data_IF_353219986575
#
_entry.id   IF_353219986575
#
_cell.length_a   1.000
_cell.length_b   1.000
_cell.length_c   1.000
_cell.angle_alpha   90.00
_cell.angle_beta   90.00
_cell.angle_gamma   90.00
#
_symmetry.space_group_name_H-M   'P 1'
#
loop_
_entity.id
_entity.type
_entity.pdbx_description
1 polymer ?
#
# COMPACT_ATOMS: atom_id res chain seq x y z
N UNK A 1 -22.67 -4.59 -14.48
CA UNK A 1 -21.46 -4.93 -14.60
C UNK A 1 -20.35 -4.10 -12.85
N UNK A 2 -20.58 -4.75 -11.76
CA UNK A 2 -19.56 -4.22 -10.40
C UNK A 2 -18.38 -3.58 -10.33
N UNK A 3 -18.47 -2.67 -10.49
CA UNK A 3 -16.70 -1.88 -10.16
C UNK A 3 -16.95 -1.75 -9.21
N UNK A 4 -14.98 -1.37 -9.33
CA UNK A 4 -14.13 -1.17 -7.60
C UNK A 4 -14.95 0.28 -6.75
N UNK A 5 -15.87 1.16 -7.53
CA UNK A 5 -16.28 2.14 -7.05
C UNK A 5 -17.95 1.70 -6.04
N UNK A 6 -18.64 0.52 -6.56
CA UNK A 6 -19.90 0.18 -6.39
C UNK A 6 -19.92 -1.08 -4.64
N UNK A 7 -18.75 -1.13 -4.43
CA UNK A 7 -18.40 -1.87 -3.17
C UNK A 7 -17.98 -1.38 -1.83
N UNK A 8 -18.07 -1.35 -0.77
CA UNK A 8 -17.53 -1.20 0.58
C UNK A 8 -15.98 -0.75 0.97
N UNK A 9 -15.13 -0.07 0.80
CA UNK A 9 -13.57 -0.12 0.52
C UNK A 9 -13.44 -1.10 1.30
N UNK A 10 -13.83 -0.96 2.71
CA UNK A 10 -13.14 -1.82 3.65
C UNK A 10 -13.23 -3.38 3.80
N UNK A 11 -14.35 -4.25 3.06
CA UNK A 11 -14.09 -5.53 2.68
C UNK A 11 -13.77 -5.59 1.70
N UNK A 12 -13.58 -4.85 0.59
CA UNK A 12 -13.01 -5.12 -0.93
C UNK A 12 -11.61 -5.26 -0.19
N UNK A 13 -11.19 -4.80 0.92
CA UNK A 13 -9.32 -4.61 0.78
C UNK A 13 -9.45 -5.78 2.03
N UNK A 14 -10.56 -6.22 2.49
CA UNK A 14 -10.30 -7.62 3.58
C UNK A 14 -10.17 -8.66 2.90
N UNK A 15 -10.94 -9.20 1.78
CA UNK A 15 -11.48 -9.64 0.72
C UNK A 15 -10.10 -10.26 -0.07
N UNK A 16 -9.47 -9.09 -0.33
CA UNK A 16 -8.21 -8.85 -1.55
C UNK A 16 -7.00 -9.30 -0.82
N UNK A 17 -6.70 -8.69 0.65
CA UNK A 17 -5.78 -9.09 1.52
C UNK A 17 -5.95 -10.68 1.78
N UNK A 18 -6.75 -11.38 2.29
CA UNK A 18 -6.98 -12.90 1.91
C UNK A 18 -6.42 -13.38 0.89
N UNK A 19 -7.00 -13.00 -0.23
CA UNK A 19 -6.88 -13.43 -1.33
C UNK A 19 -4.74 -13.36 -1.51
N UNK A 20 -4.47 -12.11 -1.48
CA UNK A 20 -2.69 -12.23 -1.37
C UNK A 20 -1.90 -13.08 -0.37
N UNK A 21 -2.75 -13.50 0.37
CA UNK A 21 -2.09 -14.02 1.66
C UNK A 21 -1.87 -15.55 1.06
N UNK A 22 -2.28 -15.67 0.11
CA UNK A 22 -2.18 -17.00 -0.96
C UNK A 22 -0.79 -16.91 -1.17
N UNK A 23 -0.80 -16.00 -1.91
CA UNK A 23 0.13 -15.90 -3.55
C UNK A 23 1.91 -15.67 -2.64
N UNK A 24 2.91 -16.65 -3.13
CA UNK A 24 3.80 -16.61 -2.63
C UNK A 24 5.19 -15.48 -2.54
N UNK A 25 4.42 -15.11 -3.84
CA UNK A 25 5.17 -14.15 -4.35
C UNK A 25 5.43 -12.68 -3.20
N UNK A 26 3.85 -12.46 -2.86
CA UNK A 26 3.78 -11.59 -1.51
C UNK A 26 4.40 -11.88 0.07
N UNK A 27 5.30 -11.68 0.37
CA UNK A 27 6.25 -12.12 1.66
C UNK A 27 6.48 -10.62 2.68
N UNK A 28 6.13 -10.64 3.85
CA UNK A 28 6.35 -9.42 4.60
C UNK A 28 8.03 -9.81 4.86
N UNK A 29 8.61 -8.64 4.74
CA UNK A 29 9.94 -8.49 4.78
C UNK A 29 10.25 -8.71 6.05
N UNK A 30 11.26 -8.97 6.67
CA UNK A 30 11.30 -9.21 8.00
C UNK A 30 11.78 -7.65 9.18
N UNK A 31 12.37 -7.30 8.31
CA UNK A 31 12.48 -5.78 8.78
C UNK A 31 11.08 -4.96 9.22
N UNK A 32 10.39 -5.21 8.20
CA UNK A 32 8.98 -4.80 8.40
C UNK A 32 8.38 -5.15 9.74
N UNK A 33 8.67 -6.43 10.44
CA UNK A 33 7.91 -6.96 11.65
C UNK A 33 8.00 -5.81 12.70
N UNK A 34 9.37 -5.15 12.91
CA UNK A 34 9.88 -4.02 13.63
C UNK A 34 9.60 -3.05 13.93
N UNK A 35 9.49 -2.64 12.45
CA UNK A 35 9.06 -0.92 11.92
C UNK A 35 7.88 -0.20 12.04
N UNK A 36 8.15 0.64 12.54
CA UNK A 36 7.09 1.77 12.57
C UNK A 36 6.48 2.07 10.86
N UNK A 37 5.05 1.88 10.55
CA UNK A 37 4.62 2.25 9.07
C UNK A 37 5.11 3.94 8.86
N UNK A 38 5.24 4.97 9.11
CA UNK A 38 5.81 6.17 8.74
C UNK A 38 6.37 6.75 10.25
N UNK A 39 6.95 7.86 10.12
CA UNK A 39 7.34 8.83 10.77
C UNK A 39 6.67 9.58 11.97
N UNK A 40 5.20 9.34 11.01
CA UNK A 40 4.01 9.96 12.28
C UNK A 40 3.58 8.90 13.20
N UNK A 41 3.58 7.88 12.71
CA UNK A 41 3.02 6.33 13.81
C UNK A 41 3.88 6.08 15.08
N UNK A 42 3.97 6.03 16.50
CA UNK A 42 4.40 5.79 17.22
C UNK A 42 4.95 4.47 17.56
N UNK A 43 4.28 3.60 17.48
CA UNK A 43 4.30 2.49 17.63
C UNK A 43 3.90 1.47 16.15
N UNK A 44 4.28 0.27 15.80
CA UNK A 44 4.01 -0.92 14.98
C UNK A 44 2.98 -0.68 14.84
N UNK A 45 2.64 -1.42 13.64
CA UNK A 45 0.95 -2.36 13.19
C UNK A 45 0.54 -3.35 14.93
N UNK A 46 -0.55 -2.95 15.00
CA UNK A 46 -0.24 -4.01 15.94
C UNK A 46 -1.31 -5.91 15.09
N UNK A 47 -1.74 -5.34 13.93
CA UNK A 47 -2.35 -6.50 13.16
C UNK A 47 -1.07 -7.08 12.32
N UNK A 48 -0.61 -8.72 13.08
CA UNK A 48 0.40 -9.38 12.23
C UNK A 48 0.31 -9.36 10.31
N UNK A 49 -1.04 -9.45 9.96
CA UNK A 49 -1.22 -9.57 8.72
C UNK A 49 -1.47 -8.20 8.05
N UNK A 50 -1.32 -7.07 8.63
CA UNK A 50 -1.35 -5.85 8.32
C UNK A 50 -0.31 -5.10 6.70
N UNK A 51 0.76 -6.41 6.48
CA UNK A 51 1.50 -6.11 5.39
C UNK A 51 0.08 -6.81 3.78
N UNK A 52 -0.17 -7.51 3.60
CA UNK A 52 -1.61 -7.82 2.76
C UNK A 52 -2.54 -6.87 3.35
N UNK A 53 -2.81 -6.03 3.80
CA UNK A 53 -3.68 -5.16 3.96
C UNK A 53 -3.23 -3.82 3.22
N UNK A 54 -1.85 -3.44 4.12
CA UNK A 54 -1.17 -2.59 2.69
C UNK A 54 -1.44 -2.76 1.57
N UNK A 55 -0.62 -4.06 0.87
CA UNK A 55 -0.65 -4.61 -0.74
C UNK A 55 -1.98 -3.76 -1.25
N UNK A 56 -3.19 -4.69 -0.49
CA UNK A 56 -4.48 -4.68 -0.94
C UNK A 56 -4.76 -3.13 -1.30
N UNK A 57 -4.93 -2.48 -0.25
CA UNK A 57 -4.94 -0.72 0.01
C UNK A 57 -4.12 -0.21 -1.54
N UNK A 58 -2.91 -0.52 -1.17
CA UNK A 58 -1.96 0.23 -2.50
C UNK A 58 -2.76 -0.42 -4.15
N UNK A 59 -2.83 -1.57 -4.31
CA UNK A 59 -3.59 -1.72 -5.76
C UNK A 59 -4.49 -1.38 -5.98
N UNK A 60 -5.81 -1.13 -5.05
CA UNK A 60 -6.88 -0.19 -4.60
C UNK A 60 -6.87 1.30 -5.87
N UNK A 61 -5.45 1.77 -4.82
CA UNK A 61 -5.30 3.57 -5.07
C UNK A 61 -4.56 3.59 -6.12
N UNK A 62 -3.78 2.32 -6.84
CA UNK A 62 -3.16 2.24 -8.04
C UNK A 62 -4.52 2.41 -9.39
N UNK A 63 -5.49 1.66 -9.17
CA UNK A 63 -6.80 1.81 -9.64
C UNK A 63 -7.31 2.81 -9.80
N UNK A 64 -7.32 3.53 -8.64
CA UNK A 64 -8.11 5.01 -8.99
C UNK A 64 -7.34 5.55 -9.06
N UNK A 65 -6.27 6.12 -9.05
CA UNK A 65 -5.42 7.03 -9.41
C UNK A 65 -4.61 6.94 -11.01
N UNK A 66 -4.78 5.76 -11.39
CA UNK A 66 -4.31 5.04 -12.37
C UNK A 66 -2.79 4.75 -12.74
N UNK A 67 -2.12 6.02 -12.79
CA UNK A 67 -1.13 6.36 -12.62
C UNK A 67 -0.56 6.88 -11.28
N UNK A 68 0.93 6.10 -10.55
CA UNK A 68 0.97 6.70 -8.95
C UNK A 68 2.23 6.01 -9.32
N UNK A 69 2.80 7.94 -8.21
CA UNK A 69 4.40 7.20 -7.75
C UNK A 69 4.37 6.95 -6.80
N UNK A 70 5.66 6.56 -5.89
CA UNK A 70 6.22 6.30 -4.54
C UNK A 70 6.12 7.65 -3.75
N UNK A 71 6.48 8.86 -4.36
CA UNK A 71 6.48 9.85 -3.26
C UNK A 71 4.88 10.09 -2.96
N UNK A 72 3.79 9.97 -3.94
CA UNK A 72 2.43 10.01 -4.21
C UNK A 72 1.76 9.15 -2.65
N UNK A 73 2.32 7.97 -3.23
CA UNK A 73 2.19 6.99 -2.06
C UNK A 73 2.77 7.13 -1.07
N UNK A 74 3.69 7.88 -0.43
CA UNK A 74 4.44 7.94 0.85
C UNK A 74 3.54 9.04 1.69
N UNK A 75 2.72 10.30 0.46
CA UNK A 75 1.80 11.26 0.82
C UNK A 75 0.50 10.93 1.47
N UNK A 76 0.11 9.79 0.40
CA UNK A 76 -0.83 9.16 1.06
C UNK A 76 -1.29 8.88 1.98
N UNK A 77 -0.52 7.56 2.88
CA UNK A 77 -0.27 7.04 3.37
C UNK A 77 0.69 7.54 4.68
N UNK A 78 0.94 9.27 4.69
CA UNK A 78 1.21 10.12 5.37
C UNK A 78 0.16 10.34 6.37
N UNK A 79 0.23 11.42 7.66
CA UNK A 79 -0.23 11.67 8.72
C UNK A 79 0.25 12.57 9.27
N UNK A 80 -0.49 13.91 10.32
CA UNK A 80 -0.49 14.34 11.11
C UNK A 80 0.91 13.68 12.34
N UNK A 81 1.55 14.46 12.27
CA UNK A 81 3.04 13.80 13.64
C UNK A 81 3.27 14.50 14.52
N UNK A 82 2.71 14.07 15.96
CA UNK A 82 2.81 14.73 17.42
C UNK A 82 4.23 14.92 17.59
N UNK A 83 4.89 16.35 17.81
CA UNK A 83 5.66 16.55 18.07
C UNK A 83 6.11 17.55 19.52
N UNK A 84 5.28 16.92 20.68
CA UNK A 84 5.21 17.57 21.98
C UNK A 84 4.55 18.45 21.97
N UNK A 85 5.32 19.26 22.50
CA UNK A 85 4.99 20.72 23.40
C UNK A 85 5.28 21.65 21.58
N UNK A 86 5.48 21.14 20.61
CA UNK A 86 5.55 21.96 18.87
C UNK A 86 3.76 21.44 18.64
N UNK A 87 3.67 22.55 17.62
CA UNK A 87 2.47 22.15 16.66
C UNK A 87 2.76 21.03 16.00
N UNK A 88 1.74 20.35 15.50
CA UNK A 88 1.88 19.11 14.84
C UNK A 88 1.46 19.12 13.42
N UNK A 89 2.53 18.80 12.67
CA UNK A 89 2.99 18.66 11.03
C UNK A 89 2.37 17.55 10.56
N UNK A 90 2.23 17.86 9.44
CA UNK A 90 1.91 16.75 7.96
C UNK A 90 3.12 15.75 7.96
N UNK A 91 3.29 14.58 8.21
CA UNK A 91 4.98 14.14 7.53
C UNK A 91 4.23 12.82 6.81
N UNK A 92 4.96 12.56 5.92
CA UNK A 92 4.54 11.02 4.37
C UNK A 92 5.25 9.79 5.30
N UNK A 93 4.87 9.15 5.01
CA UNK A 93 4.67 7.64 5.24
C UNK A 93 6.31 6.69 4.97
N UNK A 94 6.26 6.05 5.17
CA UNK A 94 7.39 5.39 4.93
C UNK A 94 7.88 5.06 3.74
N UNK A 95 8.99 5.55 3.14
CA UNK A 95 9.20 5.13 1.46
C UNK A 95 9.79 3.87 1.17
N UNK A 96 10.35 3.06 2.15
CA UNK A 96 10.91 1.99 2.19
C UNK A 96 9.81 0.54 2.22
N UNK A 97 8.83 1.02 2.73
CA UNK A 97 7.60 0.12 2.80
C UNK A 97 6.58 0.30 1.72
N UNK A 98 6.46 1.57 1.15
CA UNK A 98 5.85 1.56 0.08
C UNK A 98 6.65 1.35 -1.20
N UNK A 99 8.04 1.37 -1.61
CA UNK A 99 8.18 0.66 -2.89
C UNK A 99 8.78 -0.82 -2.26
N UNK A 100 8.87 -1.81 -1.22
CA UNK A 100 8.98 -2.49 -0.91
C UNK A 100 7.46 -3.66 -1.62
N UNK A 101 6.66 -3.27 -0.93
CA UNK A 101 5.35 -3.90 -1.36
C UNK A 101 5.12 -3.69 -3.07
N UNK A 102 4.75 -2.00 -4.07
CA UNK A 102 5.27 -2.16 -5.43
C UNK A 102 5.93 -2.93 -5.79
N UNK A 103 7.04 -3.69 -5.21
CA UNK A 103 8.10 -4.36 -6.01
C UNK A 103 7.85 -5.45 -6.01
N UNK A 104 6.85 -6.09 -4.71
CA UNK A 104 6.21 -7.39 -4.66
C UNK A 104 5.35 -7.78 -5.80
N UNK A 105 4.37 -6.00 -5.26
CA UNK A 105 3.14 -6.55 -6.88
C UNK A 105 3.75 -6.40 -7.85
N UNK A 106 4.96 -6.07 -8.74
CA UNK A 106 5.33 -5.80 -9.65
C UNK A 106 5.85 -7.11 -9.82
N UNK A 107 6.77 -8.04 -9.07
CA UNK A 107 7.03 -9.71 -9.21
C UNK A 107 6.14 -10.49 -9.40
N UNK A 108 4.98 -10.07 -8.35
CA UNK A 108 3.50 -11.00 -8.97
C UNK A 108 2.69 -11.05 -10.27
N UNK A 109 3.30 -9.65 -10.84
CA UNK A 109 2.60 -9.42 -12.16
C UNK A 109 1.48 -8.39 -12.24
N UNK A 110 1.28 -8.46 -10.91
CA UNK A 110 -0.70 -7.09 -10.81
C UNK A 110 -0.53 -5.94 -10.98
N UNK A 111 1.09 -5.09 -10.49
CA UNK A 111 1.80 -4.12 -11.50
C UNK A 111 2.51 -3.65 -12.04
N UNK A 112 2.73 -3.07 -13.33
CA UNK A 112 3.96 -2.31 -14.12
C UNK A 112 4.18 -1.10 -14.22
N UNK A 113 5.79 -0.91 -14.46
CA UNK A 113 6.33 0.50 -14.25
C UNK A 113 6.34 0.74 -15.80
N UNK A 114 5.76 2.16 -16.23
CA UNK A 114 5.63 2.23 -17.33
C UNK A 114 7.03 3.97 -17.07
N UNK A 115 7.83 4.03 -18.15
CA UNK A 115 8.68 4.74 -18.34
C UNK A 115 8.77 6.06 -18.12
N UNK A 116 8.75 6.87 -17.27
CA UNK A 116 8.30 8.56 -17.08
C UNK A 116 7.10 8.70 -16.40
N UNK A 117 6.28 7.73 -16.42
CA UNK A 117 4.90 7.79 -16.21
C UNK A 117 4.36 7.62 -14.91
N UNK A 118 5.19 6.54 -14.39
CA UNK A 118 4.82 6.01 -13.16
C UNK A 118 4.60 4.41 -12.55
N UNK A 119 3.42 4.25 -12.18
CA UNK A 119 3.06 2.34 -12.10
C UNK A 119 1.61 2.47 -12.31
N UNK A 120 1.28 1.49 -13.26
CA UNK A 120 0.12 1.05 -13.64
C UNK A 120 -0.26 -0.39 -13.40
N UNK A 121 -1.46 0.04 -13.39
CA UNK A 121 -2.37 -1.66 -12.81
C UNK A 121 -2.30 -2.40 -13.91
N UNK A 122 -1.77 -3.70 -14.38
CA UNK A 122 -1.94 -5.02 -15.17
C UNK A 122 -3.38 -4.92 -15.34
N UNK A 123 -3.44 -5.88 -16.96
CA UNK A 123 -4.72 -6.39 -16.86
C UNK A 123 -4.86 -7.39 -15.76
N UNK A 124 -4.12 -8.46 -15.37
CA UNK A 124 -4.13 -9.13 -14.13
C UNK A 124 -4.72 -8.60 -13.61
N UNK A 125 -4.43 -7.23 -12.77
CA UNK A 125 -4.36 -6.86 -11.43
C UNK A 125 -5.87 -6.19 -11.60
N UNK A 126 -5.86 -5.60 -12.61
CA UNK A 126 -7.43 -5.56 -13.40
C UNK A 126 -8.70 -6.48 -12.86
N UNK A 127 -8.08 -7.64 -12.80
CA UNK A 127 -9.02 -8.84 -12.95
C UNK A 127 -9.13 -9.70 -11.76
N UNK A 128 -8.50 -9.30 -10.76
CA UNK A 128 -7.99 -9.81 -9.20
C UNK A 128 -8.78 -9.07 -8.68
#
# INVERSE_FOLDING_TARGET
>A
MTTLYDVPTKELIDEVAKKLQNDKSIVLPEENRYVRTGVHKENPPTNNDWWYVRCAAILRKIYIKNTIGIEQLRAEYGGGKNRGSKPSKARSGSGSIARRAVQQLEKAGYVTRIKGKGRVLTPKGRSF
#
